data_IF_662576708055
#
_entry.id   IF_662576708055
#
_cell.length_a   1.000
_cell.length_b   1.000
_cell.length_c   1.000
_cell.angle_alpha   90.00
_cell.angle_beta   90.00
_cell.angle_gamma   90.00
#
_symmetry.space_group_name_H-M   'P 1'
#
loop_
_entity.id
_entity.type
_entity.pdbx_description
1 polymer ?
#
# COMPACT_ATOMS: atom_id res chain seq x y z
N UNK A 1 -3.76 -1.76 18.48
CA UNK A 1 -3.21 -2.61 17.59
C UNK A 1 -3.41 -4.14 18.32
N UNK A 2 -3.10 -5.17 16.96
CA UNK A 2 -2.98 -6.06 17.61
C UNK A 2 -1.73 -6.99 17.02
N UNK A 3 -1.73 -7.90 17.50
CA UNK A 3 -0.04 -8.73 16.69
C UNK A 3 -0.47 -10.37 17.37
N UNK A 4 0.18 -11.19 16.57
CA UNK A 4 0.35 -12.33 16.62
C UNK A 4 1.56 -13.03 16.66
N UNK A 5 3.09 -12.25 17.08
CA UNK A 5 3.97 -12.21 16.61
C UNK A 5 4.33 -12.22 15.33
N UNK A 6 3.56 -12.53 14.21
CA UNK A 6 4.17 -12.73 12.39
C UNK A 6 3.23 -11.65 12.09
N UNK A 7 2.06 -11.15 12.02
CA UNK A 7 1.35 -10.31 11.48
C UNK A 7 1.23 -8.71 12.24
N UNK A 8 1.07 -7.64 12.04
CA UNK A 8 0.79 -6.74 12.38
C UNK A 8 -0.54 -5.78 12.28
N UNK A 9 -1.57 -6.39 12.86
CA UNK A 9 -3.23 -5.48 12.71
C UNK A 9 -3.45 -3.78 13.34
N UNK A 10 -3.91 -3.09 13.17
CA UNK A 10 -4.21 -2.03 13.29
C UNK A 10 -5.87 -2.42 13.33
N UNK A 11 -6.40 -1.57 14.43
CA UNK A 11 -7.70 -1.66 14.70
C UNK A 11 -8.12 -0.49 15.25
N UNK A 12 -9.07 -0.02 14.82
CA UNK A 12 -10.01 1.46 15.35
C UNK A 12 -11.41 0.66 16.54
N UNK A 13 -11.08 1.08 17.88
CA UNK A 13 -12.41 0.76 19.05
C UNK A 13 -13.32 1.55 19.07
N UNK A 14 -14.70 1.38 18.38
CA UNK A 14 -15.55 2.06 18.39
C UNK A 14 -16.71 1.72 19.33
N UNK A 15 -16.75 2.74 20.49
CA UNK A 15 -17.96 2.65 21.77
C UNK A 15 -19.44 3.14 21.31
N UNK A 16 -20.36 2.29 21.03
CA UNK A 16 -21.50 2.94 21.13
C UNK A 16 -22.19 3.59 22.47
N UNK A 17 -23.41 3.81 22.17
CA UNK A 17 -24.14 4.51 23.39
C UNK A 17 -24.42 3.72 24.70
N UNK A 18 -24.54 2.36 24.57
CA UNK A 18 -24.87 0.93 25.11
C UNK A 18 -23.45 0.82 25.87
N UNK A 19 -22.44 1.31 25.42
CA UNK A 19 -21.06 0.82 25.99
C UNK A 19 -20.34 -0.60 25.39
N UNK A 20 -21.33 -0.93 24.08
CA UNK A 20 -20.70 -1.83 23.30
C UNK A 20 -19.71 -1.63 22.26
N UNK A 21 -18.51 -2.42 22.46
CA UNK A 21 -17.48 -1.74 21.79
C UNK A 21 -17.31 -2.71 20.00
N UNK A 22 -17.22 -1.82 19.33
CA UNK A 22 -16.99 -2.50 18.00
C UNK A 22 -15.72 -2.44 16.78
N UNK A 23 -14.82 -3.35 16.72
CA UNK A 23 -13.41 -2.84 16.33
C UNK A 23 -13.40 -2.92 14.41
N UNK A 24 -13.22 -1.94 13.99
CA UNK A 24 -12.99 -1.73 12.44
C UNK A 24 -11.31 -1.67 12.55
N UNK A 25 -11.05 -2.65 11.09
CA UNK A 25 -9.61 -2.98 10.52
C UNK A 25 -9.04 -1.12 10.13
N UNK A 26 -8.85 -1.08 10.33
CA UNK A 26 -7.41 0.55 9.84
C UNK A 26 -6.39 -0.17 8.97
N UNK A 27 -6.23 0.37 8.05
CA UNK A 27 -5.10 0.57 6.95
C UNK A 27 -3.39 0.62 7.79
N UNK A 28 -3.55 1.81 8.37
CA UNK A 28 -2.32 1.95 9.28
C UNK A 28 -2.11 2.79 10.84
N UNK A 29 -1.49 3.40 11.40
CA UNK A 29 -1.94 3.81 12.59
C UNK A 29 -1.65 5.82 12.07
N UNK A 30 -2.85 6.27 12.55
CA UNK A 30 -2.13 7.68 11.75
C UNK A 30 -1.10 8.06 12.74
N UNK A 31 -0.43 9.27 11.68
CA UNK A 31 1.12 10.25 12.27
C UNK A 31 0.49 10.81 13.29
N UNK A 32 1.07 11.63 14.20
CA UNK A 32 0.99 12.64 15.07
C UNK A 32 0.21 13.90 14.55
N UNK A 33 -1.02 14.33 14.78
CA UNK A 33 -1.60 15.73 14.20
C UNK A 33 -2.72 14.81 12.86
N UNK A 34 -2.66 13.78 12.40
CA UNK A 34 -3.42 13.37 11.29
C UNK A 34 -4.65 12.66 11.91
N UNK A 35 -5.89 12.36 11.60
CA UNK A 35 -7.05 12.06 11.89
C UNK A 35 -7.11 10.68 11.42
N UNK A 36 -7.85 9.68 11.92
CA UNK A 36 -8.38 8.73 10.97
C UNK A 36 -8.91 8.54 9.69
N UNK A 37 -10.06 9.74 9.83
CA UNK A 37 -10.51 10.12 8.70
C UNK A 37 -9.89 10.85 7.40
N UNK A 38 -8.22 11.63 7.66
CA UNK A 38 -7.48 11.76 6.71
C UNK A 38 -6.49 10.54 6.57
N UNK A 39 -6.26 9.94 7.51
CA UNK A 39 -5.76 8.48 7.19
C UNK A 39 -6.73 8.28 5.90
N UNK A 40 -7.74 7.69 6.33
CA UNK A 40 -8.73 7.15 5.09
C UNK A 40 -9.15 7.24 3.81
N UNK A 41 -8.70 9.08 3.97
CA UNK A 41 -8.71 9.76 2.67
C UNK A 41 -7.67 10.12 1.88
N UNK A 42 -6.52 9.65 2.21
CA UNK A 42 -5.22 10.21 2.10
C UNK A 42 -4.87 8.62 1.56
N UNK A 43 -5.27 7.49 2.30
CA UNK A 43 -4.70 6.04 2.06
C UNK A 43 -3.42 6.41 2.57
N UNK A 44 -2.95 6.60 3.32
CA UNK A 44 -1.46 6.46 3.78
C UNK A 44 -1.28 7.04 5.27
N UNK A 45 -0.46 6.70 5.98
CA UNK A 45 0.18 7.33 6.71
C UNK A 45 0.93 9.30 6.52
N UNK A 46 0.52 10.37 7.40
CA UNK A 46 1.55 11.46 6.84
C UNK A 46 2.94 11.41 6.46
N UNK A 47 3.16 10.49 7.90
CA UNK A 47 5.05 10.10 7.55
C UNK A 47 5.26 8.80 7.69
N UNK A 48 5.80 8.40 6.34
CA UNK A 48 6.43 7.30 6.38
C UNK A 48 7.13 6.46 7.27
N UNK A 49 6.94 5.33 7.58
CA UNK A 49 7.79 4.53 8.29
C UNK A 49 8.90 3.88 7.63
N UNK A 50 10.20 3.77 8.35
CA UNK A 50 11.27 3.38 7.75
C UNK A 50 11.25 1.85 8.03
N UNK A 51 11.23 0.80 7.06
CA UNK A 51 11.15 -0.60 6.89
C UNK A 51 12.19 -1.08 7.72
N UNK A 52 12.17 -2.13 8.49
CA UNK A 52 13.61 -2.57 8.95
C UNK A 52 13.53 -3.51 7.74
N UNK A 53 14.63 -3.48 7.35
CA UNK A 53 15.32 -5.16 6.32
C UNK A 53 14.73 -5.79 6.18
N UNK A 54 15.03 -6.68 7.20
CA UNK A 54 14.25 -7.89 7.60
C UNK A 54 12.70 -8.34 7.56
N UNK A 55 12.07 -7.24 7.81
CA UNK A 55 10.42 -6.62 7.45
C UNK A 55 10.60 -6.87 5.86
N UNK A 56 11.49 -6.38 5.63
CA UNK A 56 11.39 -5.94 3.83
C UNK A 56 11.36 -7.70 3.26
N UNK A 57 12.08 -7.95 3.21
CA UNK A 57 12.44 -9.00 2.76
C UNK A 57 11.61 -10.46 3.13
N UNK A 58 11.18 -10.16 4.44
CA UNK A 58 9.87 -11.10 4.50
C UNK A 58 8.54 -10.96 3.93
N UNK A 59 8.52 -9.44 3.47
CA UNK A 59 7.33 -9.51 2.75
C UNK A 59 7.10 -9.51 1.48
N UNK A 60 8.91 -9.11 0.76
CA UNK A 60 8.99 -9.85 -0.44
C UNK A 60 8.58 -11.16 -0.57
N UNK A 61 9.35 -11.99 -0.02
CA UNK A 61 8.95 -13.60 0.36
C UNK A 61 7.53 -14.02 -0.03
N UNK A 62 6.76 -13.20 1.09
CA UNK A 62 4.94 -13.50 1.18
C UNK A 62 4.83 -13.58 0.14
N UNK A 63 4.90 -12.01 -0.59
CA UNK A 63 4.14 -11.44 -1.75
C UNK A 63 4.87 -12.72 -3.69
N UNK A 64 6.05 -12.94 -3.51
CA UNK A 64 6.46 -14.10 -4.21
C UNK A 64 5.18 -15.19 -4.30
N UNK A 65 5.83 -15.25 -2.74
CA UNK A 65 4.75 -16.82 -2.70
C UNK A 65 3.46 -16.97 -2.83
N UNK A 66 2.79 -16.12 -2.37
CA UNK A 66 1.32 -15.58 -2.37
C UNK A 66 1.35 -16.18 -4.14
N UNK A 67 1.66 -15.01 -5.32
CA UNK A 67 1.42 -14.69 -6.50
C UNK A 67 1.95 -16.41 -7.28
N UNK A 68 3.07 -17.13 -7.02
CA UNK A 68 3.71 -18.08 -6.99
C UNK A 68 2.14 -19.60 -6.77
N UNK A 69 1.68 -19.49 -5.86
CA UNK A 69 0.81 -20.58 -5.10
C UNK A 69 -0.66 -20.66 -5.66
N UNK A 70 -1.38 -18.43 -5.82
CA UNK A 70 -2.50 -18.78 -6.40
C UNK A 70 -2.82 -18.70 -8.28
N UNK A 71 -2.08 -18.07 -8.42
CA UNK A 71 -1.71 -18.16 -9.95
C UNK A 71 -1.62 -18.91 -10.75
N UNK A 72 -0.78 -20.49 -10.62
CA UNK A 72 -0.63 -21.53 -11.36
C UNK A 72 0.64 -21.07 -12.08
N UNK A 73 1.02 -19.74 -12.51
CA UNK A 73 2.18 -19.35 -13.40
C UNK A 73 3.47 -19.18 -12.91
N UNK A 74 3.96 -19.90 -12.82
CA UNK A 74 5.32 -20.58 -11.71
C UNK A 74 6.45 -19.49 -12.71
N UNK A 75 6.04 -19.62 -13.93
CA UNK A 75 7.44 -18.87 -14.39
C UNK A 75 6.79 -17.01 -14.27
N UNK A 76 5.51 -16.62 -14.51
CA UNK A 76 5.68 -15.20 -14.64
C UNK A 76 5.79 -14.93 -12.95
N UNK A 77 5.43 -15.28 -11.90
CA UNK A 77 5.03 -14.91 -10.42
C UNK A 77 6.09 -14.07 -10.30
N UNK A 78 7.68 -14.36 -10.25
CA UNK A 78 8.54 -13.09 -10.54
C UNK A 78 8.57 -11.93 -11.64
N UNK A 79 8.09 -12.12 -12.63
CA UNK A 79 8.24 -10.57 -13.41
C UNK A 79 6.80 -9.83 -12.70
N UNK A 80 6.18 -10.42 -12.30
CA UNK A 80 4.73 -10.04 -11.64
C UNK A 80 5.09 -8.75 -10.43
N UNK A 81 5.48 -9.57 -9.74
CA UNK A 81 6.33 -9.43 -8.44
C UNK A 81 7.32 -8.04 -8.50
N UNK A 82 8.22 -7.86 -9.52
CA UNK A 82 8.68 -7.30 -9.92
C UNK A 82 8.15 -5.98 -10.55
N UNK A 83 7.10 -6.00 -11.36
CA UNK A 83 6.63 -4.86 -12.17
C UNK A 83 5.99 -4.11 -11.23
N UNK A 84 5.06 -4.52 -9.95
CA UNK A 84 4.96 -4.21 -8.52
C UNK A 84 5.77 -3.20 -8.01
N UNK A 85 7.12 -4.04 -7.48
CA UNK A 85 7.99 -3.16 -6.81
C UNK A 85 8.76 -1.55 -8.02
N UNK A 86 8.54 -1.78 -8.89
CA UNK A 86 8.85 -0.95 -10.03
C UNK A 86 7.65 0.09 -9.98
N UNK A 87 6.22 -0.42 -9.80
CA UNK A 87 5.20 0.48 -9.72
C UNK A 87 5.16 1.52 -8.49
N UNK A 88 5.47 0.75 -7.51
CA UNK A 88 6.26 1.51 -5.93
C UNK A 88 6.98 2.44 -5.69
N UNK A 89 8.18 1.54 -6.24
CA UNK A 89 9.35 2.78 -6.64
C UNK A 89 8.88 3.83 -7.15
N UNK A 90 8.98 3.80 -8.57
CA UNK A 90 7.93 4.89 -9.23
C UNK A 90 7.12 6.09 -8.48
N UNK A 91 6.32 5.47 -7.78
CA UNK A 91 5.13 6.64 -7.24
C UNK A 91 6.25 7.12 -6.14
N UNK A 92 6.87 6.38 -5.62
CA UNK A 92 7.83 7.29 -4.10
C UNK A 92 8.66 8.07 -4.88
N UNK A 93 9.14 7.50 -5.81
CA UNK A 93 10.32 8.64 -6.05
C UNK A 93 9.61 9.80 -6.55
N UNK A 94 8.68 9.27 -7.47
CA UNK A 94 7.76 10.66 -8.12
C UNK A 94 7.32 11.63 -6.52
N UNK A 95 6.26 11.71 -6.02
CA UNK A 95 6.31 12.12 -4.77
C UNK A 95 7.38 12.83 -3.90
N UNK A 96 8.96 11.80 -3.90
CA UNK A 96 9.84 13.41 -3.48
C UNK A 96 10.32 14.01 -4.89
N UNK A 97 10.16 13.78 -5.96
CA UNK A 97 10.74 15.00 -7.15
C UNK A 97 9.68 16.07 -6.71
N UNK A 98 8.25 15.99 -6.58
CA UNK A 98 7.37 16.98 -7.13
C UNK A 98 7.02 17.49 -5.66
N UNK A 99 7.44 16.77 -4.24
CA UNK A 99 7.25 17.79 -3.41
C UNK A 99 8.73 18.93 -3.06
N UNK A 100 10.12 18.39 -3.76
CA UNK A 100 10.70 19.25 -4.38
C UNK A 100 10.49 20.52 -5.09
N UNK A 101 9.69 20.26 -6.11
CA UNK A 101 9.42 21.36 -6.70
C UNK A 101 8.05 21.63 -6.62
N UNK A 102 7.63 21.95 -5.16
CA UNK A 102 6.19 22.43 -4.50
C UNK A 102 4.95 22.06 -5.10
N UNK A 103 4.95 20.99 -5.50
CA UNK A 103 4.03 20.17 -5.81
C UNK A 103 3.37 19.25 -5.25
N UNK A 104 1.86 19.10 -4.90
CA UNK A 104 1.33 18.30 -3.90
C UNK A 104 0.86 16.87 -4.95
N UNK A 105 1.98 15.65 -4.67
CA UNK A 105 2.01 14.35 -5.49
C UNK A 105 0.93 13.40 -4.47
N UNK A 106 0.38 12.87 -4.69
CA UNK A 106 -0.82 12.10 -3.52
C UNK A 106 -0.38 10.24 -4.47
N UNK A 107 0.50 9.72 -3.46
CA UNK A 107 0.60 8.48 -3.22
C UNK A 107 -0.92 7.71 -4.40
N UNK A 108 -0.10 6.60 -5.11
CA UNK A 108 -1.71 5.98 -5.78
C UNK A 108 -0.88 4.47 -5.53
N UNK A 109 -0.24 3.95 -5.13
CA UNK A 109 0.52 2.51 -4.92
C UNK A 109 -0.11 2.28 -3.31
N UNK A 110 -0.96 2.44 -3.05
CA UNK A 110 -1.94 1.64 -1.77
C UNK A 110 -3.01 1.16 -2.12
N UNK A 111 -3.80 0.15 -1.07
CA UNK A 111 -4.57 -0.20 -0.74
C UNK A 111 -5.40 -0.10 0.16
N UNK A 112 -6.62 0.54 0.26
CA UNK A 112 -7.44 0.41 1.46
C UNK A 112 -8.45 -0.26 2.05
N UNK A 113 -8.15 -0.65 3.43
CA UNK A 113 -9.51 -1.88 4.04
C UNK A 113 -10.30 -2.06 3.60
N UNK A 114 -11.00 -1.03 2.92
CA UNK A 114 -12.92 -1.25 2.23
C UNK A 114 -12.53 -1.82 0.69
N UNK A 115 -11.40 -1.12 0.03
CA UNK A 115 -10.79 -1.58 -1.21
C UNK A 115 -10.60 -2.92 -1.52
N UNK A 116 -9.74 -3.45 -0.38
CA UNK A 116 -9.41 -4.77 -0.43
C UNK A 116 -11.04 -6.26 -0.41
N UNK A 117 -11.95 -5.52 0.26
CA UNK A 117 -12.87 -6.38 1.01
C UNK A 117 -14.19 -6.35 -0.12
N UNK A 118 -14.23 -5.49 -0.78
CA UNK A 118 -15.19 -5.38 -2.25
C UNK A 118 -14.75 -6.02 -3.41
N UNK A 119 -15.47 -6.53 -4.49
CA UNK A 119 -15.11 -6.69 -6.06
C UNK A 119 -14.74 -5.18 -6.38
N UNK A 120 -15.63 -3.96 -6.07
CA UNK A 120 -15.69 -2.53 -7.47
C UNK A 120 -14.40 -1.98 -6.23
N UNK A 121 -14.11 -2.00 -5.12
CA UNK A 121 -12.43 -2.16 -4.41
C UNK A 121 -11.39 -2.20 -4.91
N UNK A 122 -11.20 -4.05 -4.90
CA UNK A 122 -10.02 -3.90 -5.49
C UNK A 122 -10.04 -4.00 -7.18
N UNK A 123 -11.23 -3.64 -8.05
CA UNK A 123 -10.87 -3.16 -9.16
C UNK A 123 -10.45 -2.16 -9.12
N UNK A 124 -10.81 -0.77 -8.58
CA UNK A 124 -10.26 0.26 -8.78
C UNK A 124 -8.94 0.78 -8.27
N UNK A 125 -8.40 -0.79 -7.37
CA UNK A 125 -6.95 -0.70 -6.90
C UNK A 125 -6.40 -1.57 -8.36
N UNK A 126 -6.65 -2.04 -8.92
CA UNK A 126 -5.72 -2.49 -10.24
C UNK A 126 -5.96 -1.72 -11.07
N UNK A 127 -7.06 -1.08 -11.82
CA UNK A 127 -7.25 0.35 -12.22
C UNK A 127 -5.89 0.95 -11.80
N UNK A 128 -5.63 1.74 -10.74
CA UNK A 128 -4.83 2.54 -10.19
C UNK A 128 -3.62 1.72 -10.25
N UNK A 129 -3.07 0.79 -10.30
CA UNK A 129 -1.97 0.62 -10.22
C UNK A 129 -1.61 0.22 -11.74
N UNK A 130 -2.26 -0.20 -12.35
CA UNK A 130 -2.53 -0.11 -13.91
C UNK A 130 -2.06 1.51 -14.41
N UNK A 131 -2.54 2.25 -13.82
CA UNK A 131 -1.98 3.94 -14.36
C UNK A 131 -0.92 3.76 -13.78
N UNK A 132 -0.55 3.50 -12.96
CA UNK A 132 1.14 3.81 -12.24
C UNK A 132 2.01 3.14 -13.48
N UNK A 133 1.70 1.77 -13.40
CA UNK A 133 2.40 1.08 -15.37
C UNK A 133 2.47 1.65 -16.08
N UNK A 134 1.46 2.28 -16.50
CA UNK A 134 1.50 3.58 -18.23
C UNK A 134 2.52 4.11 -17.77
N UNK A 135 2.49 5.38 -17.02
CA UNK A 135 3.08 6.23 -16.51
C UNK A 135 4.37 5.74 -16.06
N UNK A 136 4.68 5.06 -15.62
CA UNK A 136 6.30 4.02 -15.48
C UNK A 136 6.53 3.40 -17.05
N UNK A 137 6.16 2.87 -17.49
CA UNK A 137 6.66 2.77 -19.28
C UNK A 137 7.15 4.39 -19.57
N UNK A 138 5.79 5.07 -19.91
CA UNK A 138 6.54 6.44 -20.39
C UNK A 138 7.73 7.30 -19.89
N UNK A 139 8.01 7.20 -18.70
CA UNK A 139 8.83 7.68 -17.90
C UNK A 139 9.78 7.44 -18.14
N UNK A 140 11.31 8.71 -17.92
CA UNK A 140 12.55 8.34 -18.42
C UNK A 140 13.22 7.94 -17.34
N UNK A 141 12.26 7.73 -16.01
CA UNK A 141 12.83 7.61 -14.76
C UNK A 141 14.10 6.61 -14.51
N UNK A 142 14.11 5.47 -15.30
CA UNK A 142 14.53 4.21 -15.04
C UNK A 142 15.17 4.10 -16.37
N UNK A 143 15.25 5.08 -17.47
CA UNK A 143 15.96 4.90 -18.42
C UNK A 143 17.60 4.63 -18.61
N UNK A 144 18.01 5.09 -17.50
CA UNK A 144 19.82 4.70 -17.24
C UNK A 144 20.37 3.81 -15.82
N UNK A 145 19.45 3.04 -15.78
CA UNK A 145 19.36 1.64 -15.70
C UNK A 145 19.99 0.86 -16.10
#
# INVERSE_FOLDING_TARGET
CWTNGEDLQYVHALEDDFGQVTCEAISDFPAEGQTLEDLEAEGERAVPRKPANESLVKTFKRCHDYIYGNEGMKKTAFWELLNLIFCKLYDEKRRFSDAREGISYRRRFWVGVKEQNTPEGQHAVAERIKGIFEDLKESNIFKDV
#
